data_IF_352737403785
#
_entry.id   IF_352737403785
#
_cell.length_a   1.000
_cell.length_b   1.000
_cell.length_c   1.000
_cell.angle_alpha   90.00
_cell.angle_beta   90.00
_cell.angle_gamma   90.00
#
_symmetry.space_group_name_H-M   'P 1'
#
loop_
_entity.id
_entity.type
_entity.pdbx_description
1 polymer ?
#
# COMPACT_ATOMS: atom_id res chain seq x y z
N UNK A 1 26.21 24.21 -14.84
CA UNK A 1 25.49 22.55 -14.63
C UNK A 1 24.18 23.33 -14.51
N UNK A 2 23.09 23.19 -14.51
CA UNK A 2 21.64 23.12 -14.42
C UNK A 2 20.97 23.12 -13.05
N UNK A 3 20.90 23.84 -11.77
CA UNK A 3 20.65 23.52 -10.56
C UNK A 3 19.12 22.32 -10.58
N UNK A 4 19.40 21.18 -9.72
CA UNK A 4 18.61 20.15 -9.88
C UNK A 4 17.00 21.26 -9.77
N UNK A 5 15.87 20.64 -10.09
CA UNK A 5 14.55 21.30 -9.74
C UNK A 5 14.37 21.29 -8.25
N UNK A 6 14.02 22.42 -7.38
CA UNK A 6 13.41 22.15 -6.09
C UNK A 6 12.58 21.14 -5.52
N UNK A 7 12.07 20.36 -6.32
CA UNK A 7 10.26 19.33 -6.30
C UNK A 7 11.60 17.90 -5.93
N UNK A 8 12.80 17.64 -6.47
CA UNK A 8 13.16 16.12 -6.17
C UNK A 8 13.52 16.46 -4.43
N UNK A 9 14.42 17.38 -3.58
CA UNK A 9 14.78 17.16 -2.61
C UNK A 9 13.48 17.10 -1.16
N UNK A 10 12.30 18.02 -2.24
CA UNK A 10 11.07 17.63 -1.39
C UNK A 10 10.33 16.52 -1.49
N UNK A 11 10.29 16.14 -3.04
CA UNK A 11 9.75 14.41 -2.78
C UNK A 11 10.43 13.46 -2.54
N UNK A 12 11.61 13.70 -1.85
CA UNK A 12 12.58 12.94 -1.25
C UNK A 12 12.17 12.64 0.46
N UNK A 13 12.04 14.09 0.85
CA UNK A 13 11.70 14.47 1.97
C UNK A 13 10.14 13.65 2.16
N UNK A 14 8.95 14.07 1.52
CA UNK A 14 7.93 13.86 1.70
C UNK A 14 8.01 11.75 1.89
N UNK A 15 8.34 11.54 0.88
CA UNK A 15 8.71 9.92 0.68
C UNK A 15 8.78 9.38 2.37
N UNK A 16 9.55 10.40 2.19
CA UNK A 16 10.79 9.65 3.86
C UNK A 16 9.73 9.75 5.44
N UNK A 17 8.98 10.98 5.17
CA UNK A 17 7.61 11.26 6.06
C UNK A 17 6.70 9.81 5.94
N UNK A 18 6.45 9.46 4.96
CA UNK A 18 5.19 8.29 4.58
C UNK A 18 5.96 7.44 5.38
N UNK A 19 7.37 6.72 4.58
CA UNK A 19 7.70 5.68 5.38
C UNK A 19 7.78 5.70 6.81
N UNK A 20 8.16 6.90 7.68
CA UNK A 20 7.81 6.59 8.85
C UNK A 20 6.42 6.69 9.60
N UNK A 21 5.53 7.36 9.02
CA UNK A 21 4.25 7.21 9.37
C UNK A 21 3.35 6.16 9.03
N UNK A 22 4.34 5.53 7.86
CA UNK A 22 3.35 3.85 8.06
C UNK A 22 3.99 2.41 8.94
N UNK A 23 4.84 2.71 9.44
CA UNK A 23 5.69 1.83 10.11
C UNK A 23 4.73 2.57 11.61
N UNK A 24 4.61 4.13 12.02
CA UNK A 24 3.81 4.11 13.11
C UNK A 24 2.49 3.85 13.18
N UNK A 25 1.73 4.05 12.12
CA UNK A 25 0.44 3.26 11.79
C UNK A 25 0.61 1.63 11.75
N UNK A 26 1.60 1.31 11.37
CA UNK A 26 1.59 -0.41 11.67
C UNK A 26 1.73 -0.73 13.27
N UNK A 27 2.77 0.06 13.92
CA UNK A 27 2.43 -0.28 15.17
C UNK A 27 1.33 -0.06 15.98
N UNK A 28 0.27 0.87 15.50
CA UNK A 28 -0.80 0.51 16.20
C UNK A 28 -1.68 0.09 15.83
N UNK A 29 -1.60 -0.04 14.58
CA UNK A 29 -2.46 -1.38 14.28
C UNK A 29 -2.05 -3.01 14.72
N UNK A 30 -1.13 -3.02 14.60
CA UNK A 30 -0.49 -4.07 15.54
C UNK A 30 -0.64 -3.99 17.22
N UNK A 31 -0.70 -2.99 17.48
CA UNK A 31 -0.61 -2.99 19.46
C UNK A 31 -2.26 -2.71 19.41
N UNK A 32 -3.02 -2.65 18.85
CA UNK A 32 -4.70 -2.67 18.73
C UNK A 32 -4.85 -4.18 18.40
N UNK A 33 -4.30 -5.20 17.50
CA UNK A 33 -4.79 -6.26 17.03
C UNK A 33 -4.26 -6.79 18.39
N UNK A 34 -2.97 -7.07 19.20
CA UNK A 34 -2.84 -7.71 20.06
C UNK A 34 -3.38 -7.28 21.54
N UNK A 35 -3.97 -6.23 21.97
CA UNK A 35 -4.81 -5.67 22.75
C UNK A 35 -5.63 -6.36 22.61
N UNK A 36 -6.61 -6.73 21.52
CA UNK A 36 -7.76 -7.35 21.20
C UNK A 36 -7.62 -9.29 22.26
N UNK A 37 -6.74 -9.65 22.07
CA UNK A 37 -6.59 -10.95 22.38
C UNK A 37 -6.15 -10.53 24.14
N UNK A 38 -5.55 -9.98 24.60
CA UNK A 38 -5.17 -9.51 26.01
C UNK A 38 -6.52 -8.91 26.75
N UNK A 39 -7.40 -8.24 26.23
CA UNK A 39 -8.29 -7.78 26.81
C UNK A 39 -9.96 -8.34 26.44
N UNK A 40 -9.95 -9.49 25.79
CA UNK A 40 -11.52 -9.48 24.66
C UNK A 40 -12.39 -8.67 25.12
N UNK A 41 -12.81 -8.79 26.79
CA UNK A 41 -14.05 -8.92 26.92
C UNK A 41 -14.43 -6.84 27.40
N UNK A 42 -13.55 -6.24 27.49
CA UNK A 42 -13.48 -4.77 27.28
C UNK A 42 -13.26 -4.38 25.98
N UNK A 43 -12.81 -5.04 25.24
CA UNK A 43 -12.65 -4.57 23.62
C UNK A 43 -13.79 -5.13 23.15
N UNK A 44 -14.02 -6.30 23.48
CA UNK A 44 -15.65 -6.33 22.60
C UNK A 44 -16.80 -5.18 22.96
N UNK A 45 -16.74 -4.84 24.30
CA UNK A 45 -17.45 -3.93 24.74
C UNK A 45 -17.15 -2.27 24.35
N UNK A 46 -15.90 -1.71 24.19
CA UNK A 46 -14.85 -0.98 23.30
C UNK A 46 -15.57 -0.86 22.16
N UNK A 47 -15.25 -1.98 21.44
CA UNK A 47 -16.19 -1.53 19.75
C UNK A 47 -17.59 -2.04 19.23
N UNK A 48 -18.43 -2.45 20.38
CA UNK A 48 -19.76 -2.18 20.38
C UNK A 48 -20.38 -3.99 19.89
N UNK A 49 -19.24 -4.58 20.15
CA UNK A 49 -19.74 -5.91 19.46
C UNK A 49 -20.36 -6.79 20.06
N UNK A 50 -20.29 -6.83 21.41
CA UNK A 50 -21.14 -7.02 22.49
C UNK A 50 -23.02 -7.05 22.72
N UNK A 51 -23.48 -6.34 21.40
CA UNK A 51 -25.00 -6.53 20.82
C UNK A 51 -24.92 -7.00 19.68
N UNK A 52 -24.40 -8.14 19.25
CA UNK A 52 -24.24 -8.91 17.61
C UNK A 52 -24.79 -10.14 18.29
N UNK A 53 -25.84 -11.03 18.28
CA UNK A 53 -25.72 -12.03 17.78
C UNK A 53 -24.46 -13.22 17.90
N UNK A 54 -23.48 -12.87 16.65
CA UNK A 54 -22.25 -14.00 16.82
C UNK A 54 -21.60 -13.07 17.06
N UNK A 55 -21.22 -12.48 18.45
CA UNK A 55 -19.72 -11.25 18.85
C UNK A 55 -18.78 -12.05 18.13
N UNK A 56 -18.25 -12.97 18.87
CA UNK A 56 -17.31 -14.28 18.12
C UNK A 56 -16.42 -13.73 17.07
N UNK A 57 -17.81 -14.16 15.56
CA UNK A 57 -17.75 -14.13 14.72
C UNK A 57 -17.34 -12.71 13.87
N UNK A 58 -18.03 -11.26 14.71
CA UNK A 58 -17.56 -10.25 14.12
C UNK A 58 -15.99 -9.51 14.61
N UNK A 59 -15.88 -10.17 15.94
CA UNK A 59 -14.44 -9.99 16.27
C UNK A 59 -13.51 -10.70 15.60
N UNK A 60 -13.27 -11.88 15.56
CA UNK A 60 -13.07 -12.43 14.33
C UNK A 60 -12.83 -11.94 13.03
N UNK A 61 -13.37 -11.32 12.54
CA UNK A 61 -13.55 -10.57 11.09
C UNK A 61 -12.77 -9.25 11.68
N UNK A 62 -13.16 -8.44 12.57
CA UNK A 62 -12.55 -7.12 12.55
C UNK A 62 -10.84 -7.83 13.17
N UNK A 63 -10.24 -8.56 13.45
CA UNK A 63 -9.05 -9.18 13.88
C UNK A 63 -8.49 -10.03 12.65
N UNK A 64 -9.29 -10.17 11.86
CA UNK A 64 -8.71 -10.55 10.32
C UNK A 64 -8.60 -9.44 9.75
N UNK A 65 -9.20 -8.64 9.49
CA UNK A 65 -9.08 -7.37 8.47
C UNK A 65 -8.24 -6.34 9.35
N UNK A 66 -7.30 -6.42 10.42
CA UNK A 66 -6.42 -5.89 11.68
C UNK A 66 -5.06 -6.29 11.17
N UNK A 67 -5.30 -7.95 11.09
CA UNK A 67 -3.73 -8.20 10.48
C UNK A 67 -3.90 -8.26 9.16
N UNK A 68 -4.91 -7.93 8.10
CA UNK A 68 -4.43 -7.71 6.57
C UNK A 68 -3.64 -6.46 6.51
N UNK A 69 -4.77 -5.43 7.47
CA UNK A 69 -3.54 -4.25 8.01
C UNK A 69 -2.07 -4.50 7.79
N UNK A 70 -1.44 -4.99 9.02
CA UNK A 70 -0.72 -4.95 9.38
C UNK A 70 0.25 -5.64 8.17
N UNK A 71 -0.21 -6.12 7.18
CA UNK A 71 0.33 -7.06 6.09
C UNK A 71 0.37 -5.93 4.94
N UNK A 72 -0.55 -5.14 4.92
CA UNK A 72 -0.84 -4.39 3.76
C UNK A 72 0.67 -3.10 4.16
N UNK A 73 0.77 -2.66 5.72
CA UNK A 73 2.29 -1.79 6.13
C UNK A 73 3.26 -2.61 4.75
N UNK A 74 3.74 -3.61 5.06
CA UNK A 74 4.91 -3.94 4.50
C UNK A 74 4.84 -3.62 3.21
N UNK A 75 3.60 -3.96 2.64
CA UNK A 75 3.32 -4.21 0.82
C UNK A 75 3.67 -2.47 0.75
N UNK A 76 2.97 -1.85 1.52
CA UNK A 76 2.80 -0.07 1.39
C UNK A 76 4.61 0.16 1.20
N UNK A 77 5.32 -0.07 2.82
CA UNK A 77 6.72 0.04 3.13
C UNK A 77 7.46 -0.89 1.25
N UNK A 78 6.90 -1.33 0.65
CA UNK A 78 7.62 -2.09 -0.87
C UNK A 78 7.37 -1.22 -1.95
N UNK A 79 6.38 0.16 -1.93
CA UNK A 79 6.18 0.65 -2.46
C UNK A 79 6.94 1.88 -2.23
N UNK A 80 7.17 2.21 -1.32
CA UNK A 80 7.20 3.82 -0.84
C UNK A 80 8.76 3.56 -1.21
N UNK A 81 9.34 2.85 -0.37
CA UNK A 81 11.24 2.49 -0.98
C UNK A 81 11.62 2.24 -2.17
N UNK A 82 10.74 1.71 -3.63
CA UNK A 82 11.32 1.81 -4.91
C UNK A 82 10.84 3.36 -4.78
N UNK A 83 9.73 3.75 -4.46
CA UNK A 83 9.68 5.14 -5.20
C UNK A 83 11.03 6.18 -4.76
N UNK A 84 11.55 6.03 -3.37
CA UNK A 84 12.92 6.67 -2.96
C UNK A 84 13.65 6.48 -3.52
N UNK A 85 14.27 4.88 -3.86
CA UNK A 85 14.90 4.60 -5.23
C UNK A 85 15.03 5.18 -6.31
N UNK A 86 14.28 5.19 -6.91
CA UNK A 86 13.75 6.33 -8.17
C UNK A 86 13.85 7.76 -7.90
N UNK A 87 13.58 7.99 -7.48
CA UNK A 87 13.81 9.57 -6.69
C UNK A 87 15.28 9.69 -6.63
N UNK A 88 16.24 9.16 -6.17
CA UNK A 88 17.66 8.98 -5.92
C UNK A 88 18.11 8.82 -7.16
N UNK A 89 17.75 8.21 -8.20
CA UNK A 89 18.11 7.53 -9.60
C UNK A 89 18.35 8.80 -10.46
N UNK A 90 16.80 9.59 -9.95
CA UNK A 90 16.44 10.86 -10.95
C UNK A 90 17.67 12.01 -10.66
N UNK A 91 17.83 12.25 -8.64
CA UNK A 91 18.34 13.46 -8.57
C UNK A 91 20.08 13.28 -8.59
N UNK A 92 20.92 11.89 -9.22
CA UNK A 92 21.85 11.53 -9.76
C UNK A 92 21.51 11.74 -11.25
N UNK A 93 21.03 12.32 -11.78
CA UNK A 93 20.92 12.38 -13.41
C UNK A 93 20.46 11.95 -14.46
N UNK A 94 19.94 10.01 -14.03
CA UNK A 94 19.81 8.79 -14.35
C UNK A 94 18.10 8.53 -14.17
N UNK A 95 17.67 9.49 -14.66
CA UNK A 95 16.17 9.06 -14.92
C UNK A 95 16.12 7.74 -15.69
N UNK A 96 16.17 7.36 -16.41
CA UNK A 96 16.09 6.31 -17.53
C UNK A 96 17.43 4.94 -17.56
N UNK A 97 16.97 4.32 -16.67
CA UNK A 97 17.93 2.73 -15.78
C UNK A 97 16.92 1.89 -15.92
N UNK A 98 17.56 0.87 -16.57
CA UNK A 98 16.49 0.06 -16.46
C UNK A 98 15.95 -0.77 -14.85
N UNK A 99 17.00 -0.65 -14.42
CA UNK A 99 16.68 -1.07 -12.82
C UNK A 99 15.17 -0.24 -12.15
N UNK A 100 15.09 1.19 -12.85
CA UNK A 100 13.79 2.07 -12.54
C UNK A 100 12.35 1.22 -13.19
N UNK A 101 12.71 0.73 -14.45
CA UNK A 101 11.57 -0.04 -15.16
C UNK A 101 11.32 -1.53 -13.90
N UNK A 102 12.67 -1.87 -13.48
CA UNK A 102 11.89 -3.05 -12.30
C UNK A 102 11.26 -2.51 -11.23
N UNK A 103 11.86 -1.43 -10.61
CA UNK A 103 11.25 -0.82 -9.31
C UNK A 103 9.34 -0.34 -9.62
N UNK A 104 9.38 -0.12 -10.88
CA UNK A 104 7.85 0.49 -11.34
C UNK A 104 7.23 -0.68 -11.74
N UNK A 105 7.44 -2.09 -12.15
CA UNK A 105 6.88 -3.35 -12.11
C UNK A 105 6.59 -3.80 -11.21
N UNK A 106 7.75 -3.90 -10.13
CA UNK A 106 7.21 -4.34 -8.64
C UNK A 106 6.27 -3.37 -7.88
N UNK A 107 6.53 -2.16 -8.15
CA UNK A 107 5.33 -1.01 -7.33
C UNK A 107 3.56 -1.26 -8.07
N UNK A 108 3.82 -2.38 -9.47
CA UNK A 108 2.60 -2.26 -10.15
C UNK A 108 2.57 -3.81 -9.49
N UNK A 109 2.89 -4.64 -9.01
CA UNK A 109 2.55 -5.70 -8.18
C UNK A 109 1.86 -5.41 -6.99
N UNK A 110 2.78 -4.30 -5.80
CA UNK A 110 2.05 -4.13 -5.11
C UNK A 110 0.83 -3.50 -5.09
N UNK A 111 1.03 -3.20 -5.75
CA UNK A 111 -0.30 -2.23 -6.06
C UNK A 111 -1.58 -2.96 -5.88
N UNK A 112 -1.20 -4.21 -6.77
CA UNK A 112 -2.67 -5.25 -7.30
C UNK A 112 -2.69 -5.75 -5.95
N UNK A 113 -1.57 -6.18 -5.21
CA UNK A 113 -1.66 -6.91 -3.74
C UNK A 113 -2.74 -6.34 -2.63
N UNK A 114 -2.89 -4.94 -3.05
CA UNK A 114 -3.48 -3.70 -2.18
C UNK A 114 -5.19 -3.83 -2.77
N UNK A 115 -5.24 -4.39 -3.99
CA UNK A 115 -6.77 -4.04 -4.93
C UNK A 115 -6.92 -5.28 -3.88
N UNK A 116 -6.55 -6.32 -3.83
CA UNK A 116 -6.30 -7.83 -3.61
C UNK A 116 -7.12 -7.82 -2.33
N UNK A 117 -6.36 -7.24 -1.35
CA UNK A 117 -6.74 -6.59 0.46
C UNK A 117 -7.81 -6.23 0.25
N UNK A 118 -8.09 -5.18 -0.74
CA UNK A 118 -9.47 -4.32 -0.24
C UNK A 118 -10.82 -5.13 -0.70
N UNK A 119 -10.55 -6.33 -1.87
CA UNK A 119 -11.59 -7.40 -1.52
C UNK A 119 -11.79 -7.92 -0.91
N UNK A 120 -10.32 -8.72 -0.30
CA UNK A 120 -11.32 -9.45 1.15
C UNK A 120 -11.47 -8.86 2.15
N UNK A 121 -10.98 -8.20 2.49
CA UNK A 121 -11.36 -6.84 3.31
C UNK A 121 -13.06 -6.38 3.46
N UNK A 122 -13.55 -6.07 2.10
CA UNK A 122 -14.85 -6.13 1.90
C UNK A 122 -16.03 -7.44 1.72
N UNK A 123 -15.43 -8.43 1.53
CA UNK A 123 -16.19 -9.85 1.92
C UNK A 123 -16.17 -9.98 3.25
N UNK A 124 -15.38 -9.72 3.83
CA UNK A 124 -15.25 -10.21 5.56
C UNK A 124 -16.04 -9.17 6.02
N UNK A 125 -16.35 -7.98 5.97
CA UNK A 125 -16.89 -6.75 6.40
C UNK A 125 -18.46 -7.58 5.62
N UNK A 126 -18.57 -7.77 4.82
CA UNK A 126 -19.74 -8.28 4.31
C UNK A 126 -20.44 -9.71 4.71
N UNK A 127 -19.77 -10.02 5.23
CA UNK A 127 -19.89 -11.63 6.16
C UNK A 127 -20.04 -11.51 7.56
N UNK A 128 -19.24 -10.50 8.21
CA UNK A 128 -20.09 -10.08 9.19
C UNK A 128 -20.93 -8.50 9.79
N UNK A 129 -21.34 -8.29 8.52
CA UNK A 129 -22.42 -7.24 8.50
C UNK A 129 -23.50 -7.97 8.68
N UNK A 130 -24.88 -7.38 9.68
CA UNK A 130 -25.88 -7.63 10.09
C UNK A 130 -26.87 -6.20 9.70
N UNK A 131 -28.22 -6.98 9.35
CA UNK A 131 -29.17 -5.80 9.04
C UNK A 131 -29.77 -4.94 10.10
N UNK A 132 -29.11 -6.00 11.48
CA UNK A 132 -29.83 -4.84 12.64
C UNK A 132 -28.13 -3.93 13.23
N UNK A 133 -27.37 -4.28 12.51
CA UNK A 133 -25.42 -3.27 12.65
C UNK A 133 -24.68 -3.44 11.75
N UNK A 134 -25.06 -2.58 10.41
CA UNK A 134 -24.67 -2.45 9.21
C UNK A 134 -22.64 -2.25 9.20
N UNK A 135 -22.00 -2.78 9.19
CA UNK A 135 -20.89 -3.14 9.35
C UNK A 135 -20.36 -2.20 7.78
N UNK A 136 -20.01 -1.06 7.53
CA UNK A 136 -19.32 -0.27 6.12
C UNK A 136 -17.97 0.30 6.72
N UNK A 137 -17.48 -0.65 6.06
CA UNK A 137 -16.00 -0.19 5.24
C UNK A 137 -15.71 0.27 4.06
N UNK A 138 -14.89 1.53 3.81
CA UNK A 138 -15.05 1.64 2.46
C UNK A 138 -13.66 1.05 1.86
N UNK A 139 -14.33 -0.09 1.93
CA UNK A 139 -13.35 -1.18 1.07
C UNK A 139 -14.00 -1.77 -0.02
N UNK A 140 -13.38 -2.32 -1.08
CA UNK A 140 -13.74 -3.26 -1.78
C UNK A 140 -13.16 -2.48 -3.48
N UNK A 141 -14.57 -3.22 -4.71
CA UNK A 141 -13.58 -2.93 -5.90
C UNK A 141 -13.70 -0.82 -5.96
N UNK A 142 -12.04 -1.19 -6.64
CA UNK A 142 -12.22 0.23 -6.88
C UNK A 142 -11.76 0.25 -8.56
N UNK A 143 -12.67 1.22 -8.99
CA UNK A 143 -12.02 1.52 -10.73
C UNK A 143 -10.72 1.75 -10.54
N UNK A 144 -10.71 3.19 -9.81
CA UNK A 144 -9.54 4.27 -9.94
C UNK A 144 -8.45 3.34 -9.91
N UNK A 145 -8.51 2.72 -8.55
CA UNK A 145 -7.28 1.76 -8.20
C UNK A 145 -6.83 0.46 -8.53
N UNK A 146 -7.99 0.09 -9.93
CA UNK A 146 -7.33 -0.79 -10.72
C UNK A 146 -6.48 -0.21 -12.22
N UNK A 147 -7.52 0.77 -12.79
CA UNK A 147 -6.86 1.90 -13.34
C UNK A 147 -5.60 1.98 -12.90
N UNK A 148 -5.01 2.10 -11.84
CA UNK A 148 -3.56 2.62 -11.42
C UNK A 148 -2.67 1.69 -11.40
N UNK A 149 -3.02 0.07 -11.45
CA UNK A 149 -2.79 -1.12 -11.21
C UNK A 149 -2.12 -1.22 -12.79
N UNK A 150 -2.97 -1.03 -14.22
CA UNK A 150 -2.69 -1.46 -15.38
C UNK A 150 -1.61 -0.40 -15.53
N UNK A 151 -2.07 1.31 -15.03
CA UNK A 151 -1.33 1.99 -15.95
C UNK A 151 0.08 1.84 -15.46
N UNK A 152 0.35 1.67 -14.00
CA UNK A 152 1.69 1.10 -13.81
C UNK A 152 2.20 0.54 -13.99
N UNK A 153 1.64 -0.99 -14.56
CA UNK A 153 2.49 -2.25 -15.66
C UNK A 153 2.63 -1.47 -16.87
N UNK A 154 1.98 -0.64 -17.15
CA UNK A 154 1.88 0.18 -18.95
C UNK A 154 3.32 1.00 -18.62
N UNK A 155 3.41 1.70 -17.54
CA UNK A 155 4.43 2.69 -17.57
C UNK A 155 5.49 1.94 -16.68
N UNK A 156 6.13 1.07 -16.44
CA UNK A 156 6.96 -0.28 -16.04
C UNK A 156 7.50 -0.52 -17.34
N UNK A 157 6.40 -0.76 -18.62
CA UNK A 157 6.87 -1.21 -19.69
C UNK A 157 7.60 -0.03 -20.41
N UNK A 158 6.84 1.09 -20.84
CA UNK A 158 7.53 2.43 -21.47
C UNK A 158 8.54 2.94 -20.92
N UNK A 159 9.09 2.56 -19.12
CA UNK A 159 10.47 2.51 -18.66
C UNK A 159 11.53 1.95 -19.35
N UNK A 160 11.24 0.54 -19.61
CA UNK A 160 12.05 -0.58 -19.89
C UNK A 160 12.24 0.02 -21.52
N UNK A 161 11.55 -0.23 -22.43
CA UNK A 161 12.04 0.19 -23.71
C UNK A 161 12.81 1.90 -23.63
N UNK A 162 12.76 2.47 -22.91
CA UNK A 162 12.89 3.94 -23.24
C UNK A 162 14.32 3.63 -22.57
N UNK A 163 14.69 3.01 -21.49
CA UNK A 163 15.71 2.79 -21.05
C UNK A 163 16.80 1.44 -22.24
N UNK A 164 16.27 0.69 -22.81
CA UNK A 164 16.57 0.26 -23.57
C UNK A 164 17.53 1.06 -25.19
N UNK A 165 16.33 2.07 -25.41
CA UNK A 165 16.51 3.09 -26.66
C UNK A 165 17.83 4.37 -26.15
N UNK A 166 18.25 4.40 -24.66
CA UNK A 166 18.86 4.97 -24.33
C UNK A 166 20.40 4.69 -24.11
N UNK A 167 20.62 3.23 -23.88
CA UNK A 167 21.63 2.37 -24.27
C UNK A 167 21.94 2.55 -25.87
N UNK A 168 21.50 1.94 -26.48
CA UNK A 168 21.46 1.46 -27.69
C UNK A 168 22.14 2.83 -28.47
N UNK A 169 21.33 4.11 -27.81
CA UNK A 169 22.25 5.57 -28.27
C UNK A 169 23.65 5.74 -27.63
N UNK A 170 24.17 5.38 -26.46
CA UNK A 170 25.17 5.70 -25.75
C UNK A 170 26.27 4.51 -26.43
N UNK A 171 25.62 3.23 -26.85
CA UNK A 171 27.02 2.40 -27.57
C UNK A 171 27.00 2.84 -29.15
N UNK A 172 26.68 3.91 -29.87
CA UNK A 172 26.87 4.47 -30.93
C UNK A 172 27.41 5.53 -31.08
N UNK A 173 28.22 6.07 -30.16
CA UNK A 173 29.30 7.50 -29.83
C UNK A 173 30.03 6.51 -29.83
#
# INVERSE_FOLDING_TARGET
MPRPPTVLPIAYLFLRILIVLNWILGGCILGLLVYTFVNEPWTMKALGVTAYRDANLVMNGMRAIAALGVVGIFVNFGILTRLVSMVMTVRAGNPFVGENAYRLQAIAWFLLILQLFSLVIAGIAEAISTVEHPFRLDAGFSAAGWLAVVLTFVLARVFAEGALMREDLEGTV
#
